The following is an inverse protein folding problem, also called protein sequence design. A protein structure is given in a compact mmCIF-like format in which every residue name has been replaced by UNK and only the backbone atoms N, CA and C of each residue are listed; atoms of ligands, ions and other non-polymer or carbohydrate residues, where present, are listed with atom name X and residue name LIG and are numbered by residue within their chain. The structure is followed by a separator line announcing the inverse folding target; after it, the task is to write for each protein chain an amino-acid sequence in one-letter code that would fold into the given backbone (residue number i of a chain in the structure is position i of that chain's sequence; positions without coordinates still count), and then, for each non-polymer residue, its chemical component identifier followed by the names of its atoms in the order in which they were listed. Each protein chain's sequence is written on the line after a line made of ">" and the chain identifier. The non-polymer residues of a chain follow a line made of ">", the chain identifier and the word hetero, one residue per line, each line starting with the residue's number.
data_IF_435590980961
#
_entry.id   IF_435590980961
#
_cell.length_a   1.000
_cell.length_b   1.000
_cell.length_c   1.000
_cell.angle_alpha   90.00
_cell.angle_beta   90.00
_cell.angle_gamma   90.00
#
_symmetry.space_group_name_H-M   'P 1'
#
loop_
_entity.id
_entity.type
_entity.pdbx_description
1 polymer ?
#
# COMPACT_ATOMS: atom_id res chain seq x y z
N UNK A 1 -50.75 -49.01 -51.01
CA UNK A 1 -51.28 -48.09 -50.41
C UNK A 1 -50.36 -46.87 -50.28
N UNK A 2 -49.90 -45.80 -51.19
CA UNK A 2 -48.75 -44.77 -50.18
C UNK A 2 -49.73 -43.76 -49.84
N UNK A 3 -49.36 -43.18 -48.71
CA UNK A 3 -49.57 -42.31 -47.98
C UNK A 3 -48.44 -40.72 -47.49
N UNK A 4 -48.66 -40.06 -48.78
CA UNK A 4 -48.06 -38.46 -48.70
C UNK A 4 -48.31 -37.62 -47.77
N UNK A 5 -47.59 -37.11 -47.48
CA UNK A 5 -46.75 -35.79 -46.83
C UNK A 5 -47.45 -35.34 -46.17
N UNK A 6 -47.60 -34.82 -44.96
CA UNK A 6 -48.14 -33.89 -43.79
C UNK A 6 -47.65 -33.16 -43.86
N UNK A 7 -48.22 -32.43 -44.38
CA UNK A 7 -47.78 -30.72 -43.77
C UNK A 7 -47.97 -30.21 -43.13
N UNK A 8 -46.81 -29.88 -42.11
CA UNK A 8 -46.66 -29.20 -40.79
C UNK A 8 -47.19 -27.75 -40.80
N UNK A 9 -48.23 -27.34 -40.68
CA UNK A 9 -48.77 -26.08 -40.96
C UNK A 9 -47.70 -25.19 -39.78
N UNK A 10 -46.83 -24.40 -40.39
CA UNK A 10 -45.80 -24.06 -39.12
C UNK A 10 -46.99 -22.71 -39.47
N UNK A 11 -47.33 -22.42 -37.79
CA UNK A 11 -48.07 -21.04 -37.49
C UNK A 11 -47.20 -19.89 -37.40
N UNK A 12 -47.32 -18.88 -38.44
CA UNK A 12 -46.56 -17.62 -38.42
C UNK A 12 -46.81 -17.02 -37.10
N UNK A 13 -46.27 -17.21 -36.26
CA UNK A 13 -45.78 -16.24 -35.17
C UNK A 13 -45.35 -14.69 -35.46
N UNK A 14 -46.26 -13.44 -36.26
CA UNK A 14 -45.66 -12.26 -36.60
C UNK A 14 -45.45 -11.70 -34.96
N UNK A 15 -44.00 -11.81 -34.58
CA UNK A 15 -43.48 -10.93 -33.38
C UNK A 15 -41.95 -10.53 -33.21
N UNK A 16 -41.93 -10.19 -35.06
CA UNK A 16 -40.76 -9.25 -34.90
C UNK A 16 -41.51 -7.70 -35.18
N UNK A 17 -40.64 -7.36 -34.03
CA UNK A 17 -40.68 -5.96 -33.28
C UNK A 17 -39.55 -4.68 -34.38
N UNK A 18 -39.42 -3.88 -34.30
CA UNK A 18 -39.11 -3.23 -35.02
C UNK A 18 -37.49 -3.57 -34.66
N UNK A 19 -36.67 -4.25 -35.94
CA UNK A 19 -35.41 -4.13 -35.73
C UNK A 19 -34.65 -3.60 -35.95
N UNK A 20 -33.67 -2.85 -34.86
CA UNK A 20 -32.81 -1.95 -34.35
C UNK A 20 -31.74 -1.94 -35.84
N UNK A 21 -31.71 -0.51 -36.29
CA UNK A 21 -30.81 0.12 -37.15
C UNK A 21 -29.24 -1.13 -36.97
N UNK A 22 -29.17 -1.18 -38.24
CA UNK A 22 -27.74 -2.36 -38.28
C UNK A 22 -26.95 -1.08 -38.28
N UNK A 23 -25.72 -0.98 -36.93
CA UNK A 23 -24.83 0.36 -37.45
C UNK A 23 -23.42 0.17 -38.53
N UNK A 24 -23.32 0.68 -39.50
CA UNK A 24 -22.38 0.50 -40.55
C UNK A 24 -21.34 -0.08 -39.65
N UNK A 25 -20.51 -1.22 -40.77
CA UNK A 25 -19.23 -2.16 -40.28
C UNK A 25 -18.07 -1.14 -40.67
N UNK A 26 -17.66 -0.71 -39.57
CA UNK A 26 -16.14 0.45 -39.81
C UNK A 26 -15.22 -0.58 -39.48
N UNK A 27 -14.52 -0.60 -40.95
CA UNK A 27 -13.08 -1.44 -41.18
C UNK A 27 -12.38 -1.38 -40.18
N UNK A 28 -11.21 -1.95 -40.24
CA UNK A 28 -10.23 -2.74 -39.44
C UNK A 28 -9.34 -1.02 -39.15
N UNK A 29 -10.08 -0.15 -38.27
CA UNK A 29 -8.67 0.86 -37.66
C UNK A 29 -9.14 1.48 -36.38
N UNK A 30 -8.12 0.97 -35.30
CA UNK A 30 -8.95 1.86 -34.21
C UNK A 30 -10.23 1.42 -33.17
N UNK A 31 -9.79 -0.12 -32.54
CA UNK A 31 -10.79 -0.26 -31.03
C UNK A 31 -10.16 -0.22 -30.44
N UNK A 32 -9.27 1.28 -29.82
CA UNK A 32 -8.87 0.93 -28.30
C UNK A 32 -9.93 2.16 -27.13
N UNK A 33 -10.91 2.47 -28.27
CA UNK A 33 -12.02 3.33 -27.77
C UNK A 33 -13.69 3.54 -28.13
N UNK A 34 -13.74 1.61 -27.55
CA UNK A 34 -15.37 1.70 -27.00
C UNK A 34 -15.45 1.22 -25.84
N UNK A 35 -15.98 1.81 -25.12
CA UNK A 35 -17.23 2.35 -24.11
C UNK A 35 -17.53 0.35 -23.77
N UNK A 36 -16.61 -0.01 -22.51
CA UNK A 36 -17.49 -1.31 -21.75
C UNK A 36 -18.38 -0.77 -20.72
N UNK A 37 -19.29 -1.02 -20.35
CA UNK A 37 -20.31 -0.27 -19.06
C UNK A 37 -19.90 -0.93 -17.99
N UNK A 38 -18.82 -0.82 -17.39
CA UNK A 38 -17.74 -1.73 -15.99
C UNK A 38 -16.84 -1.09 -15.80
N UNK A 39 -16.35 -1.10 -14.55
CA UNK A 39 -14.98 -0.63 -13.79
C UNK A 39 -13.78 -0.92 -14.66
N UNK A 40 -13.43 -0.36 -15.76
CA UNK A 40 -12.52 -0.88 -16.49
C UNK A 40 -11.13 -1.69 -15.66
N UNK A 41 -10.83 -2.24 -15.06
CA UNK A 41 -9.29 -2.72 -14.41
C UNK A 41 -8.48 -1.44 -14.88
N UNK A 42 -7.96 -0.52 -13.83
CA UNK A 42 -7.24 0.46 -14.01
C UNK A 42 -5.44 -0.01 -13.89
N UNK A 43 -4.58 0.12 -14.51
CA UNK A 43 -3.57 -0.58 -14.62
C UNK A 43 -2.34 0.89 -15.02
N UNK A 44 -1.52 0.80 -14.54
CA UNK A 44 0.23 1.48 -14.77
C UNK A 44 1.15 0.52 -15.29
N UNK A 45 1.50 1.17 -16.91
CA UNK A 45 2.92 0.57 -17.18
C UNK A 45 4.12 1.05 -16.22
N UNK A 46 4.88 0.23 -15.88
CA UNK A 46 5.67 0.49 -15.25
C UNK A 46 7.53 -0.26 -15.51
N UNK A 47 8.13 0.39 -15.93
CA UNK A 47 9.49 -0.35 -16.50
C UNK A 47 10.05 -1.28 -16.09
N UNK A 48 10.36 -2.06 -14.99
CA UNK A 48 10.44 -2.70 -14.07
C UNK A 48 9.41 -3.45 -13.85
N UNK A 49 8.21 -3.34 -13.59
CA UNK A 49 7.58 -4.29 -12.93
C UNK A 49 6.39 -4.71 -14.33
N UNK A 50 6.91 -4.16 -15.38
CA UNK A 50 5.77 -4.14 -16.55
C UNK A 50 4.63 -3.69 -16.18
N UNK A 51 2.81 -4.58 -16.48
CA UNK A 51 1.67 -4.16 -16.35
C UNK A 51 1.03 -4.40 -14.92
N UNK A 52 1.07 -3.45 -14.24
CA UNK A 52 0.53 -3.91 -12.89
C UNK A 52 -1.10 -2.72 -12.41
N UNK A 53 -1.90 -3.79 -12.07
CA UNK A 53 -2.81 -3.84 -12.40
C UNK A 53 -3.52 -3.29 -10.83
N UNK A 54 -4.24 -2.13 -10.64
CA UNK A 54 -4.50 -1.90 -9.30
C UNK A 54 -5.71 -3.08 -8.57
N UNK A 55 -6.22 -3.84 -8.94
CA UNK A 55 -7.25 -5.24 -8.84
C UNK A 55 -5.97 -6.19 -7.83
N UNK A 56 -4.62 -6.22 -8.38
CA UNK A 56 -3.75 -7.12 -7.74
C UNK A 56 -3.10 -6.35 -6.71
N UNK A 57 -3.14 -4.89 -6.17
CA UNK A 57 -2.69 -4.74 -5.21
C UNK A 57 -2.51 -5.36 -3.99
N UNK A 58 -3.87 -6.03 -3.15
CA UNK A 58 -4.00 -6.72 -2.73
C UNK A 58 -3.20 -8.11 -2.25
N UNK A 59 -2.86 -8.41 -3.40
CA UNK A 59 -2.28 -9.62 -3.46
C UNK A 59 -0.70 -9.72 -3.34
N UNK A 60 0.01 -8.53 -3.11
CA UNK A 60 1.18 -8.07 -3.31
C UNK A 60 1.83 -7.94 -1.88
N UNK A 61 2.93 -8.23 -1.86
CA UNK A 61 3.50 -7.65 -0.28
C UNK A 61 3.78 -6.36 0.00
N UNK A 62 4.10 -5.83 1.24
CA UNK A 62 4.46 -4.58 1.17
C UNK A 62 5.49 -4.23 0.68
N UNK A 63 6.87 -5.01 0.89
CA UNK A 63 7.79 -4.49 0.12
C UNK A 63 7.79 -4.37 -1.49
N UNK A 64 6.90 -5.28 -2.14
CA UNK A 64 6.53 -5.08 -3.42
C UNK A 64 5.68 -3.55 -3.80
N UNK A 65 4.81 -3.44 -3.10
CA UNK A 65 3.82 -1.93 -3.25
C UNK A 65 4.81 -0.78 -3.01
N UNK A 66 5.86 -1.12 -1.93
CA UNK A 66 6.66 -0.05 -2.08
C UNK A 66 7.63 0.12 -2.99
N UNK A 67 8.40 -1.11 -3.94
CA UNK A 67 9.43 -0.47 -4.51
C UNK A 67 8.32 -0.41 -6.05
N UNK A 68 7.16 -0.35 -5.96
CA UNK A 68 5.82 -0.17 -7.42
C UNK A 68 5.43 1.46 -7.16
N UNK A 69 5.33 1.70 -6.06
CA UNK A 69 5.31 2.75 -5.72
C UNK A 69 6.57 4.08 -5.84
N UNK A 70 7.89 3.52 -5.60
CA UNK A 70 8.37 4.29 -6.04
C UNK A 70 9.16 4.67 -7.35
N UNK A 71 8.87 3.57 -8.46
CA UNK A 71 8.73 3.70 -9.80
C UNK A 71 7.06 4.29 -10.13
N UNK A 72 6.49 4.24 -9.66
CA UNK A 72 5.47 5.54 -10.08
C UNK A 72 5.67 6.40 -9.92
N UNK A 73 6.42 7.36 -8.42
CA UNK A 73 6.77 8.02 -8.46
C UNK A 73 7.81 8.83 -9.13
N UNK A 74 8.61 8.07 -9.87
CA UNK A 74 9.70 8.43 -10.51
C UNK A 74 9.07 8.36 -12.19
N UNK A 75 8.11 7.55 -12.34
CA UNK A 75 7.31 7.85 -13.69
C UNK A 75 6.58 9.31 -13.96
N UNK A 76 5.82 9.39 -12.56
CA UNK A 76 4.83 11.15 -12.06
C UNK A 76 6.33 12.49 -12.53
N UNK A 77 7.45 11.78 -11.96
CA UNK A 77 8.10 13.54 -11.78
C UNK A 77 8.93 13.18 -13.45
N UNK A 78 9.08 12.27 -13.91
CA UNK A 78 9.13 12.18 -15.64
C UNK A 78 8.14 13.18 -16.67
N UNK A 79 6.97 12.95 -15.88
CA UNK A 79 5.92 12.80 -16.73
C UNK A 79 5.44 14.57 -16.16
N UNK A 80 5.88 14.89 -14.89
CA UNK A 80 5.68 16.52 -14.47
C UNK A 80 6.65 17.37 -15.47
N UNK A 81 8.09 16.64 -15.48
CA UNK A 81 8.99 17.49 -16.28
C UNK A 81 8.17 17.77 -17.83
N UNK A 82 7.97 16.37 -18.37
CA UNK A 82 7.37 16.39 -19.81
C UNK A 82 6.35 17.54 -20.13
N UNK A 83 5.16 17.65 -19.08
CA UNK A 83 4.20 18.21 -19.37
C UNK A 83 4.45 19.96 -19.13
N UNK A 84 5.73 19.85 -18.19
CA UNK A 84 6.21 21.84 -18.25
C UNK A 84 6.80 21.79 -19.69
N UNK A 85 7.79 21.13 -20.29
CA UNK A 85 8.93 21.00 -21.52
C UNK A 85 7.32 21.66 -22.66
N UNK A 86 6.52 20.41 -22.59
CA UNK A 86 5.64 20.55 -23.72
C UNK A 86 4.55 22.05 -23.49
N UNK A 87 4.53 22.39 -22.13
CA UNK A 87 3.45 23.83 -21.84
C UNK A 87 4.80 25.05 -22.75
N UNK A 88 6.09 24.94 -22.38
CA UNK A 88 6.67 25.74 -22.82
C UNK A 88 6.79 26.18 -24.14
N UNK A 89 6.67 24.85 -24.85
CA UNK A 89 7.10 24.72 -26.34
C UNK A 89 5.40 25.27 -26.98
N UNK A 90 4.37 25.04 -26.47
CA UNK A 90 2.89 25.71 -26.81
C UNK A 90 3.25 26.88 -26.45
N UNK A 91 3.35 27.60 -25.75
CA UNK A 91 3.95 29.12 -25.85
C UNK A 91 4.79 29.62 -26.87
N UNK A 92 5.35 28.90 -26.88
CA UNK A 92 6.66 28.98 -28.68
C UNK A 92 6.14 29.14 -29.44
N UNK A 93 4.75 28.69 -30.00
CA UNK A 93 4.05 28.18 -31.40
C UNK A 93 3.97 26.99 -31.41
N UNK A 94 4.79 25.78 -31.24
CA UNK A 94 4.92 24.83 -31.82
C UNK A 94 3.83 23.53 -30.64
N UNK A 95 2.05 23.41 -31.55
CA UNK A 95 1.25 23.17 -30.49
C UNK A 95 1.06 21.54 -31.20
N UNK A 96 1.52 21.12 -29.49
CA UNK A 96 1.61 19.45 -29.64
C UNK A 96 0.30 19.71 -28.34
N UNK A 97 -0.54 20.17 -28.80
CA UNK A 97 -1.68 19.55 -27.11
C UNK A 97 -2.17 18.43 -27.33
N UNK A 98 -2.59 17.80 -28.29
CA UNK A 98 -3.05 16.24 -28.12
C UNK A 98 -2.04 15.33 -27.16
N UNK A 99 -0.35 15.63 -27.41
CA UNK A 99 0.64 15.45 -27.06
C UNK A 99 0.74 16.03 -25.20
N UNK A 100 0.50 17.08 -25.14
CA UNK A 100 0.38 17.65 -24.14
C UNK A 100 -1.44 17.19 -22.93
N UNK A 101 -1.97 17.06 -23.48
CA UNK A 101 -3.00 16.25 -23.26
C UNK A 101 -3.36 14.67 -22.74
N UNK A 102 -2.58 13.95 -23.48
CA UNK A 102 -1.86 12.56 -23.43
C UNK A 102 -1.09 12.54 -22.03
N UNK A 103 -0.01 13.55 -22.28
CA UNK A 103 0.75 13.56 -21.02
C UNK A 103 -0.20 13.31 -19.76
N UNK A 104 -0.91 14.81 -19.57
CA UNK A 104 -1.95 15.17 -18.55
C UNK A 104 -2.63 14.12 -17.74
N UNK A 105 -2.85 13.49 -19.19
CA UNK A 105 -4.32 12.02 -18.79
C UNK A 105 -3.14 11.24 -17.99
N UNK A 106 -2.06 10.93 -18.50
CA UNK A 106 -1.41 10.13 -17.85
C UNK A 106 -0.83 10.02 -16.62
N UNK A 107 -0.30 11.58 -15.78
CA UNK A 107 0.16 11.96 -15.05
C UNK A 107 -1.21 11.98 -13.90
N UNK A 108 -2.66 12.32 -14.36
CA UNK A 108 -3.53 12.16 -13.63
C UNK A 108 -3.80 10.47 -13.30
N UNK A 109 -3.63 9.55 -13.73
CA UNK A 109 -3.94 7.95 -14.23
C UNK A 109 -2.33 7.67 -13.21
N UNK A 110 -1.31 8.24 -13.12
CA UNK A 110 -0.67 7.91 -12.23
C UNK A 110 -0.66 8.45 -11.31
N UNK A 111 -0.79 9.60 -11.42
CA UNK A 111 -1.58 9.45 -9.17
C UNK A 111 -2.76 9.54 -8.75
N UNK A 112 -3.22 8.99 -9.31
CA UNK A 112 -5.03 8.14 -9.03
C UNK A 112 -4.46 6.32 -8.64
N UNK A 113 -2.58 5.82 -9.53
CA UNK A 113 -2.54 4.63 -9.08
C UNK A 113 -1.62 4.81 -7.70
N UNK A 114 -1.06 5.58 -7.53
CA UNK A 114 -0.35 5.76 -6.75
C UNK A 114 -0.87 6.12 -5.12
N UNK A 115 -2.03 6.81 -5.49
CA UNK A 115 -3.15 6.82 -4.51
C UNK A 115 -3.55 5.67 -4.04
N UNK A 116 -4.13 4.89 -5.08
CA UNK A 116 -4.47 3.27 -4.79
C UNK A 116 -3.50 2.40 -3.79
N UNK A 117 -2.22 2.54 -4.12
CA UNK A 117 -1.14 2.12 -3.03
C UNK A 117 -1.11 2.42 -1.55
N UNK A 118 -1.25 3.99 -1.56
CA UNK A 118 -1.04 4.58 -0.39
C UNK A 118 -2.52 4.23 0.37
N UNK A 119 -3.67 3.54 -0.03
CA UNK A 119 -4.77 3.21 0.67
C UNK A 119 -4.74 1.82 0.70
N UNK A 120 -4.02 1.14 -0.14
CA UNK A 120 -3.84 -0.13 0.20
C UNK A 120 -3.26 -0.23 1.23
N UNK A 121 -1.96 0.20 1.48
CA UNK A 121 -0.95 0.20 2.69
C UNK A 121 -1.48 1.15 3.67
N UNK A 122 -2.27 1.82 3.61
CA UNK A 122 -2.85 2.38 4.93
C UNK A 122 -4.11 1.64 5.46
N UNK A 123 -4.33 0.52 4.36
CA UNK A 123 -5.54 -0.02 5.13
C UNK A 123 -5.13 -1.71 5.68
N UNK A 124 -3.81 -2.09 5.10
CA UNK A 124 -2.67 -2.98 5.98
C UNK A 124 -2.44 -2.41 7.54
N UNK A 125 -2.09 -0.83 7.34
CA UNK A 125 -1.54 -0.63 8.85
C UNK A 125 -2.86 -0.76 9.67
N UNK A 126 -4.15 -0.27 9.42
CA UNK A 126 -5.31 0.10 10.01
C UNK A 126 -6.00 -1.18 10.16
N UNK A 127 -5.18 -2.26 9.91
CA UNK A 127 -6.04 -3.65 10.48
C UNK A 127 -6.46 -4.22 11.67
N UNK A 128 -7.77 -4.14 11.88
CA UNK A 128 -8.33 -4.27 12.99
C UNK A 128 -7.53 -5.61 13.96
N UNK A 129 -7.63 -6.51 13.07
CA UNK A 129 -7.27 -7.99 13.18
C UNK A 129 -5.36 -8.21 13.61
N UNK A 130 -5.20 -7.09 13.41
CA UNK A 130 -3.53 -7.23 13.20
C UNK A 130 -3.71 -6.29 14.51
N UNK A 131 -4.21 -5.33 14.90
CA UNK A 131 -4.27 -4.04 16.24
C UNK A 131 -4.69 -5.50 16.82
N UNK A 132 -5.36 -6.03 17.33
CA UNK A 132 -6.03 -6.70 18.45
C UNK A 132 -5.34 -8.03 18.67
N UNK A 133 -4.91 -8.60 17.56
CA UNK A 133 -3.58 -9.62 17.62
C UNK A 133 -2.31 -8.78 18.46
N UNK A 134 -1.68 -8.27 18.27
CA UNK A 134 -1.06 -7.16 18.67
C UNK A 134 -1.41 -6.42 19.95
N UNK A 135 -2.49 -6.08 20.51
CA UNK A 135 -2.75 -5.92 21.73
C UNK A 135 -2.65 -7.17 22.68
N UNK A 136 -3.28 -8.01 22.21
CA UNK A 136 -3.49 -8.93 23.44
C UNK A 136 -2.22 -9.65 23.52
N UNK A 137 -1.26 -10.21 22.35
CA UNK A 137 -0.48 -11.11 22.01
C UNK A 137 1.16 -10.55 22.42
N UNK A 138 1.39 -9.04 22.53
CA UNK A 138 2.77 -8.77 22.70
C UNK A 138 2.52 -8.25 24.03
N UNK A 139 1.77 -7.74 24.96
CA UNK A 139 1.55 -7.39 26.42
C UNK A 139 1.98 -8.85 27.18
N UNK A 140 1.11 -10.07 26.52
CA UNK A 140 1.19 -11.37 27.26
C UNK A 140 2.09 -12.08 27.06
N UNK A 141 3.29 -11.84 25.81
CA UNK A 141 4.22 -12.61 25.59
C UNK A 141 5.65 -12.05 26.31
N UNK A 142 5.14 -10.26 26.41
CA UNK A 142 6.42 -9.65 27.39
C UNK A 142 6.20 -10.06 28.83
N UNK A 143 4.98 -10.11 29.58
CA UNK A 143 4.45 -10.59 30.67
C UNK A 143 5.40 -11.82 30.76
N UNK A 144 4.69 -12.94 30.10
CA UNK A 144 5.46 -14.39 29.76
C UNK A 144 6.80 -14.21 30.36
N UNK A 145 7.92 -13.53 29.06
CA UNK A 145 9.17 -13.62 29.24
C UNK A 145 9.31 -12.91 30.40
N UNK A 146 8.93 -12.02 30.81
CA UNK A 146 9.02 -11.04 32.32
C UNK A 146 8.77 -12.26 33.47
N UNK A 147 7.92 -12.98 33.63
CA UNK A 147 7.94 -13.95 34.00
C UNK A 147 8.51 -15.03 34.54
N UNK A 148 9.26 -15.57 33.59
CA UNK A 148 10.34 -16.18 33.29
C UNK A 148 11.64 -15.84 33.45
N UNK A 149 11.63 -14.57 34.24
CA UNK A 149 13.08 -13.83 33.42
C UNK A 149 13.35 -12.86 35.40
N UNK A 150 12.27 -12.80 35.80
CA UNK A 150 12.23 -12.43 37.14
C UNK A 150 12.26 -13.25 38.04
N UNK A 151 12.41 -13.10 39.75
CA UNK A 151 12.15 -13.82 40.63
C UNK A 151 10.73 -13.56 40.77
N UNK A 152 9.84 -15.08 41.15
CA UNK A 152 8.04 -14.56 41.36
C UNK A 152 7.57 -13.40 41.83
N UNK A 153 8.49 -13.17 43.45
CA UNK A 153 8.27 -12.22 44.33
C UNK A 153 8.39 -10.57 44.03
N UNK A 154 9.43 -10.68 43.13
CA UNK A 154 9.27 -9.28 42.43
C UNK A 154 9.01 -8.70 41.09
N UNK A 155 8.63 -10.14 40.45
CA UNK A 155 7.38 -9.68 38.92
C UNK A 155 6.05 -9.91 39.81
N UNK A 156 5.43 -10.07 40.93
CA UNK A 156 3.95 -9.52 41.47
C UNK A 156 4.03 -8.61 41.99
N UNK A 157 4.73 -8.50 42.84
CA UNK A 157 5.17 -7.28 43.32
C UNK A 157 5.25 -5.78 42.40
N UNK A 158 6.17 -5.35 41.06
CA UNK A 158 6.30 -4.89 40.35
C UNK A 158 4.47 -4.90 39.42
N UNK A 159 4.19 -5.88 38.94
CA UNK A 159 2.57 -6.43 38.39
C UNK A 159 1.87 -5.19 39.44
N UNK A 160 1.47 -6.00 40.17
CA UNK A 160 0.72 -5.18 41.51
C UNK A 160 0.93 -4.00 41.48
N UNK A 161 1.89 -3.42 41.60
CA UNK A 161 2.10 -1.65 41.60
C UNK A 161 2.13 -1.28 40.38
N UNK A 162 1.77 -1.72 39.20
CA UNK A 162 1.95 -1.01 38.11
C UNK A 162 0.02 -0.80 37.91
N UNK A 163 -0.56 -2.33 38.23
CA UNK A 163 -1.98 -2.17 38.11
C UNK A 163 -2.59 -1.33 39.13
N UNK A 164 -1.67 -1.14 40.07
CA UNK A 164 -2.31 0.20 41.15
C UNK A 164 -2.04 1.61 40.42
N UNK A 165 -1.24 2.02 39.97
CA UNK A 165 -1.03 2.96 39.38
C UNK A 165 -1.70 3.30 38.28
N UNK A 166 -2.25 2.43 37.76
CA UNK A 166 -2.95 2.43 36.30
C UNK A 166 -4.27 2.98 36.95
N UNK A 167 -5.11 2.34 38.15
CA UNK A 167 -6.52 2.03 38.21
C UNK A 167 -6.57 3.31 39.22
N UNK A 168 -5.31 4.39 39.67
CA UNK A 168 -5.42 5.59 40.01
C UNK A 168 -5.52 6.78 39.33
N UNK A 169 -4.96 6.76 37.87
CA UNK A 169 -5.01 7.06 36.94
C UNK A 169 -6.32 7.67 36.20
N UNK A 170 -6.67 6.60 36.64
CA UNK A 170 -8.41 6.13 35.67
C UNK A 170 -9.15 7.27 36.69
N UNK A 171 -9.39 7.64 37.88
CA UNK A 171 -9.79 8.48 39.02
C UNK A 171 -9.61 9.75 39.00
N UNK A 172 -8.65 10.51 38.36
CA UNK A 172 -8.49 11.41 38.17
C UNK A 172 -9.55 12.32 36.37
N UNK A 173 -10.01 13.17 36.59
CA UNK A 173 -10.80 13.51 35.18
C UNK A 173 -10.10 14.19 34.33
N UNK A 174 -10.00 13.58 33.40
CA UNK A 174 -8.84 13.75 31.62
C UNK A 174 -9.09 14.82 31.87
N UNK A 175 -7.91 16.04 32.39
CA UNK A 175 -7.68 17.34 31.63
C UNK A 175 -6.02 16.93 31.59
N UNK A 176 -6.47 17.22 29.81
CA UNK A 176 -5.33 17.32 28.88
C UNK A 176 -3.95 16.88 28.99
N UNK A 177 -3.92 16.13 27.92
CA UNK A 177 -3.35 15.46 26.98
C UNK A 177 -2.34 16.88 26.26
N UNK A 178 -2.21 17.80 26.45
CA UNK A 178 -1.55 18.75 26.11
C UNK A 178 0.00 19.41 26.59
N UNK A 179 0.96 19.47 26.88
CA UNK A 179 2.12 20.05 27.41
C UNK A 179 1.79 20.52 28.71
N UNK A 180 3.02 19.78 29.76
CA UNK A 180 3.51 20.99 30.51
C UNK A 180 4.70 20.05 31.09
N UNK A 181 5.83 20.11 31.29
CA UNK A 181 7.10 20.50 32.43
C UNK A 181 7.67 18.89 31.67
N UNK A 182 9.12 19.01 31.23
CA UNK A 182 10.08 20.39 31.41
C UNK A 182 10.29 20.68 33.11
N UNK A 183 10.40 19.75 34.22
CA UNK A 183 11.04 19.98 35.35
C UNK A 183 12.13 19.26 35.29
N UNK A 184 13.40 19.57 35.20
CA UNK A 184 14.82 19.14 35.63
C UNK A 184 14.77 18.64 37.37
N UNK A 185 15.46 17.55 37.76
CA UNK A 185 15.89 17.00 38.50
C UNK A 185 17.25 16.70 38.34
N UNK A 186 18.46 17.45 39.04
CA UNK A 186 19.29 16.83 39.28
C UNK A 186 19.74 15.10 39.31
N UNK A 187 20.26 14.54 38.52
CA UNK A 187 21.14 13.13 38.31
C UNK A 187 21.75 13.31 39.19
N UNK A 188 22.05 12.36 40.48
CA UNK A 188 23.12 12.24 40.55
C UNK A 188 24.44 11.21 40.27
N UNK A 189 25.45 12.08 39.98
CA UNK A 189 26.73 11.27 38.93
C UNK A 189 26.50 10.09 38.97
N UNK A 190 26.36 9.11 37.91
CA UNK A 190 26.82 7.61 37.75
C UNK A 190 28.67 7.33 37.97
N UNK A 191 28.55 6.77 38.77
CA UNK A 191 29.96 6.56 38.88
C UNK A 191 30.82 5.45 38.36
N UNK A 192 30.96 6.16 36.78
CA UNK A 192 31.70 5.21 35.50
C UNK A 192 33.02 5.20 35.84
N UNK A 193 32.80 3.58 35.99
CA UNK A 193 34.30 2.91 36.18
C UNK A 193 34.78 2.49 34.92
N UNK A 194 36.12 3.42 34.15
CA UNK A 194 36.66 3.04 33.29
C UNK A 194 37.26 2.10 33.08
N UNK A 195 36.65 1.03 32.28
CA UNK A 195 37.36 0.00 31.70
C UNK A 195 39.10 0.22 31.09
N UNK A 196 40.18 -0.30 31.57
CA UNK A 196 41.07 -0.06 30.93
C UNK A 196 41.19 -0.39 29.08
N UNK A 197 41.40 0.61 28.11
CA UNK A 197 41.51 0.27 26.68
C UNK A 197 42.70 -0.55 26.79
N UNK A 198 43.08 -1.89 26.90
CA UNK A 198 43.81 -2.75 26.34
C UNK A 198 44.15 -2.89 24.94
N UNK A 199 44.52 -2.08 23.95
CA UNK A 199 44.92 -2.58 22.85
C UNK A 199 45.97 -3.55 22.71
N UNK A 200 45.52 -4.95 22.56
CA UNK A 200 46.52 -6.08 22.45
C UNK A 200 46.24 -6.86 20.99
N UNK A 201 46.74 -6.42 19.85
CA UNK A 201 46.78 -6.82 18.70
C UNK A 201 47.37 -8.31 18.76
N UNK A 202 46.09 -8.89 18.59
CA UNK A 202 46.42 -10.64 18.50
C UNK A 202 47.12 -10.69 17.22
N UNK A 203 48.15 -10.99 16.96
CA UNK A 203 49.50 -11.67 16.00
C UNK A 203 48.57 -13.01 16.05
N UNK A 204 47.54 -13.42 14.75
CA UNK A 204 47.08 -14.15 13.94
C UNK A 204 48.44 -15.11 13.22
N UNK A 205 49.10 -16.05 14.36
CA UNK A 205 49.87 -16.89 13.67
C UNK A 205 49.34 -18.52 12.91
N UNK A 206 49.44 -18.02 11.69
CA UNK A 206 48.97 -19.38 10.98
C UNK A 206 50.20 -20.44 10.74
N UNK A 207 49.91 -21.53 10.98
CA UNK A 207 50.86 -22.72 11.20
C UNK A 207 50.47 -23.28 9.79
N UNK A 208 51.51 -23.52 8.95
CA UNK A 208 51.04 -24.29 7.88
C UNK A 208 50.93 -25.72 7.91
N UNK A 209 50.28 -26.33 7.73
CA UNK A 209 49.95 -28.04 8.31
C UNK A 209 50.92 -28.63 7.11
N UNK A 210 51.85 -29.48 7.54
CA UNK A 210 52.81 -30.54 6.79
C UNK A 210 52.15 -32.02 7.10
#
# INVERSE_FOLDING_TARGET
>A
MPFENQQRLTRRRSSAGPTPPRKPLGGPADSGMRQNSGPRPTFLTLRDHGKVYVADLPNLSDGQLSHIGKEADEVLTSLESRINDLEQEATNGQRDNDTLIKASTKHEVTLRFIRAIQDEQEHRKNNPALKDAASESLPLTFLEVARHRLPGATFDSLLREALEACANDEKEPEKEIIEKSSTSQPIPPAKVISLPTSSDSMKVIVSPDT
#
